data_IF_857636344610
#
_entry.id   IF_857636344610
#
_cell.length_a   1.000
_cell.length_b   1.000
_cell.length_c   1.000
_cell.angle_alpha   90.00
_cell.angle_beta   90.00
_cell.angle_gamma   90.00
#
_symmetry.space_group_name_H-M   'P 1'
#
loop_
_entity.id
_entity.type
_entity.pdbx_description
1 polymer ?
#
# COMPACT_ATOMS: atom_id res chain seq x y z
N UNK A 1 -5.14 0.67 6.87
CA UNK A 1 -5.81 0.55 5.44
C UNK A 1 -5.29 0.59 5.10
N UNK A 2 -5.55 0.39 3.45
CA UNK A 2 -4.81 0.28 2.16
C UNK A 2 -5.61 0.73 0.95
N UNK A 3 -4.96 0.87 -0.04
CA UNK A 3 -5.36 0.85 -1.48
C UNK A 3 -4.04 0.49 -2.40
N UNK A 4 -4.45 -0.24 -3.43
CA UNK A 4 -3.78 -0.40 -4.42
C UNK A 4 -4.27 0.50 -5.63
N UNK A 5 -2.59 1.16 -5.71
CA UNK A 5 -2.76 2.18 -7.26
C UNK A 5 -1.62 1.29 -8.29
N UNK A 6 -2.90 1.52 -9.31
CA UNK A 6 -2.48 1.24 -10.59
C UNK A 6 -2.01 2.30 -11.71
N UNK A 7 -0.83 2.06 -11.96
CA UNK A 7 -0.34 3.16 -12.59
C UNK A 7 -0.27 2.84 -13.94
N UNK A 8 -1.02 3.43 -15.07
CA UNK A 8 -0.54 3.27 -16.63
C UNK A 8 0.66 4.00 -17.28
N UNK A 9 2.01 3.80 -17.58
CA UNK A 9 2.38 4.59 -18.55
C UNK A 9 2.65 3.65 -20.50
N UNK A 10 1.80 4.26 -21.18
CA UNK A 10 2.42 3.87 -22.47
C UNK A 10 1.51 2.03 -22.57
N UNK A 11 1.85 1.42 -22.73
CA UNK A 11 1.81 0.05 -22.78
C UNK A 11 2.21 -0.61 -21.31
N UNK A 12 3.10 -0.09 -20.76
CA UNK A 12 3.12 -0.60 -19.32
C UNK A 12 2.08 0.07 -17.91
N UNK A 13 1.46 -1.04 -17.93
CA UNK A 13 0.63 -0.86 -16.34
C UNK A 13 1.80 -1.74 -14.84
N UNK A 14 1.78 -0.42 -14.34
CA UNK A 14 2.46 -0.62 -13.07
C UNK A 14 1.43 -0.83 -11.53
N UNK A 15 1.80 -1.81 -10.65
CA UNK A 15 0.76 -1.63 -9.35
C UNK A 15 1.50 -1.46 -8.10
N UNK A 16 1.37 -0.76 -7.57
CA UNK A 16 1.60 -0.60 -5.77
C UNK A 16 0.87 -0.63 -5.04
N UNK A 17 1.18 -0.85 -3.27
CA UNK A 17 0.53 -1.19 -2.50
C UNK A 17 0.56 0.15 -1.28
N UNK A 18 -0.39 1.18 -1.36
CA UNK A 18 0.00 2.12 0.11
C UNK A 18 -0.43 1.53 1.15
N UNK A 19 0.41 1.36 1.97
CA UNK A 19 -0.84 0.66 3.53
C UNK A 19 -0.09 2.09 4.31
N UNK A 20 -2.12 2.09 5.08
CA UNK A 20 -1.64 3.14 6.69
C UNK A 20 -1.54 2.35 7.08
N UNK A 21 -0.73 2.42 8.48
CA UNK A 21 -0.43 1.96 9.50
C UNK A 21 -1.48 2.26 10.49
N UNK A 22 -1.09 1.87 12.30
CA UNK A 22 -1.83 2.54 13.58
C UNK A 22 -1.01 3.76 13.65
N UNK A 23 -1.44 5.18 14.00
CA UNK A 23 -0.95 6.29 14.83
C UNK A 23 0.56 5.82 15.79
N UNK A 24 -0.02 4.33 16.44
CA UNK A 24 1.11 4.06 17.90
C UNK A 24 2.24 3.45 16.54
N UNK A 25 1.97 1.98 15.69
CA UNK A 25 3.10 1.61 14.66
C UNK A 25 3.92 2.97 14.08
N UNK A 26 3.20 4.16 13.26
CA UNK A 26 3.90 5.10 12.95
C UNK A 26 4.81 5.86 13.89
N UNK A 27 4.31 6.16 14.90
CA UNK A 27 5.37 6.86 15.67
C UNK A 27 6.60 5.53 15.83
N UNK A 28 6.39 4.95 15.74
CA UNK A 28 8.21 4.12 16.00
C UNK A 28 8.85 4.22 14.90
N UNK A 29 8.58 4.97 13.89
CA UNK A 29 9.46 4.89 12.78
C UNK A 29 9.99 3.78 12.16
N UNK A 30 10.70 3.96 11.41
CA UNK A 30 11.32 2.37 10.58
C UNK A 30 10.70 2.39 9.46
N UNK A 31 9.97 2.97 9.07
CA UNK A 31 8.77 2.88 8.10
C UNK A 31 9.04 1.94 6.96
N UNK A 32 10.53 2.03 6.56
CA UNK A 32 11.44 1.34 5.69
C UNK A 32 11.14 -0.27 5.64
N UNK A 33 11.67 -1.09 6.87
CA UNK A 33 11.59 -2.07 7.49
C UNK A 33 10.00 -2.88 7.33
N UNK A 34 8.96 -1.87 7.80
CA UNK A 34 7.75 -2.38 7.54
C UNK A 34 7.11 -2.15 6.29
N UNK A 35 7.72 -1.62 5.62
CA UNK A 35 7.25 -1.98 4.06
C UNK A 35 7.64 -3.16 3.54
N UNK A 36 9.35 -3.26 3.76
CA UNK A 36 9.73 -4.36 3.37
C UNK A 36 8.79 -5.94 4.29
N UNK A 37 8.27 -5.64 5.30
CA UNK A 37 8.30 -6.65 5.87
C UNK A 37 7.22 -7.28 5.49
N UNK A 38 5.72 -5.93 5.03
CA UNK A 38 4.37 -6.18 4.18
C UNK A 38 4.83 -6.77 2.93
N UNK A 39 6.04 -6.42 2.05
CA UNK A 39 6.21 -6.97 0.56
C UNK A 39 6.81 -8.21 0.77
N UNK A 40 7.14 -8.71 1.89
CA UNK A 40 7.76 -10.29 1.82
C UNK A 40 6.21 -10.59 2.20
N UNK A 41 5.35 -10.42 3.12
CA UNK A 41 4.65 -11.54 3.60
C UNK A 41 3.66 -11.02 2.19
N UNK A 42 3.30 -10.19 1.34
CA UNK A 42 2.77 -10.55 -0.17
C UNK A 42 3.42 -11.40 -0.92
N UNK A 43 4.66 -11.44 -1.20
CA UNK A 43 5.59 -12.17 -1.94
C UNK A 43 5.36 -13.70 -1.43
N UNK A 44 5.29 -14.08 0.00
CA UNK A 44 5.14 -15.59 0.38
C UNK A 44 3.60 -16.09 -0.10
N UNK A 45 2.76 -15.23 0.05
CA UNK A 45 1.39 -15.72 0.05
C UNK A 45 1.27 -15.62 -1.67
N UNK A 46 1.49 -14.68 -2.44
CA UNK A 46 1.11 -14.39 -4.02
C UNK A 46 1.98 -14.50 -5.06
N UNK A 47 3.48 -14.70 -4.59
CA UNK A 47 4.59 -15.37 -5.48
C UNK A 47 5.01 -13.73 -6.44
N UNK A 48 4.48 -13.20 -6.17
CA UNK A 48 4.85 -11.63 -6.48
C UNK A 48 5.60 -10.37 -5.76
N UNK A 49 6.65 -9.49 -6.46
CA UNK A 49 6.86 -8.55 -5.72
C UNK A 49 6.33 -7.50 -6.39
N UNK A 50 5.80 -6.35 -5.14
CA UNK A 50 4.91 -5.38 -5.29
C UNK A 50 5.51 -4.42 -4.78
N UNK A 51 5.73 -2.94 -5.03
CA UNK A 51 6.51 -1.83 -4.17
C UNK A 51 5.22 -1.56 -3.42
N UNK A 52 5.45 -1.42 -2.37
CA UNK A 52 4.44 -0.53 -0.99
C UNK A 52 5.18 0.61 -0.12
N UNK A 53 4.04 1.43 -0.35
CA UNK A 53 4.35 2.57 0.36
C UNK A 53 3.72 2.30 1.22
N UNK A 54 4.77 2.83 2.75
CA UNK A 54 3.82 3.26 3.96
C UNK A 54 3.31 4.78 4.04
N UNK A 55 2.20 5.04 4.06
CA UNK A 55 1.91 6.26 4.12
C UNK A 55 1.36 7.01 5.45
N UNK A 56 0.88 8.17 5.67
CA UNK A 56 0.96 8.91 6.97
C UNK A 56 -0.80 8.04 7.49
N UNK A 57 -1.10 7.63 8.79
CA UNK A 57 -1.91 7.70 9.43
C UNK A 57 -3.15 8.06 8.90
N UNK A 58 -4.32 7.86 8.27
CA UNK A 58 -5.71 8.41 8.10
C UNK A 58 -5.68 9.52 6.81
N UNK A 59 -4.45 9.59 6.22
CA UNK A 59 -4.00 9.83 4.81
C UNK A 59 -4.99 9.58 3.63
N UNK A 60 -5.48 8.11 3.88
CA UNK A 60 -6.17 7.56 2.85
C UNK A 60 -8.01 7.62 2.69
N UNK A 61 -8.49 7.92 1.72
CA UNK A 61 -9.66 8.28 1.60
C UNK A 61 -11.13 7.12 2.08
N UNK A 62 -11.18 7.52 3.17
CA UNK A 62 -12.77 6.91 3.60
C UNK A 62 -13.53 6.55 2.89
N UNK A 63 -14.32 5.38 2.52
CA UNK A 63 -15.24 5.11 1.74
C UNK A 63 -16.70 5.06 3.12
N UNK A 64 -17.44 5.74 2.82
CA UNK A 64 -18.82 6.28 2.99
C UNK A 64 -19.94 4.68 2.66
N UNK A 65 -19.73 3.73 1.79
CA UNK A 65 -19.87 2.31 0.87
C UNK A 65 -19.09 1.29 1.31
N UNK A 66 -19.33 0.85 0.01
CA UNK A 66 -18.02 -0.82 -0.19
C UNK A 66 -16.72 -0.22 -0.68
N UNK A 67 -15.87 -0.49 0.03
CA UNK A 67 -14.62 0.25 -0.23
C UNK A 67 -13.88 0.21 -1.71
N UNK A 68 -13.54 1.18 -2.16
CA UNK A 68 -13.06 1.56 -3.39
C UNK A 68 -11.68 0.86 -2.91
N UNK A 69 -10.62 -0.15 -3.14
CA UNK A 69 -9.52 -0.75 -3.01
C UNK A 69 -8.40 -0.18 -4.06
N UNK A 70 -8.85 -0.14 -5.35
CA UNK A 70 -7.98 -0.22 -7.06
C UNK A 70 -8.27 1.20 -7.34
N UNK A 71 -7.70 2.21 -7.05
CA UNK A 71 -7.29 3.09 -7.71
C UNK A 71 -6.55 3.43 -9.10
N UNK A 72 -6.56 4.33 -9.73
CA UNK A 72 -5.82 4.89 -10.74
C UNK A 72 -5.13 6.17 -10.33
N UNK A 73 -3.83 6.49 -10.95
CA UNK A 73 -2.97 7.21 -10.77
C UNK A 73 -2.47 7.89 -11.88
#
# INVERSE_FOLDING_TARGET
NYVLVKEKKGSMTSLKVRVEPTEERYSQGNLGRLAEAVGEEIYAMLNIHVPVDIVEPNSLPRSVGKAKRVVEE
#
